data_IF_856390963250
#
_entry.id   IF_856390963250
#
_cell.length_a   1.000
_cell.length_b   1.000
_cell.length_c   1.000
_cell.angle_alpha   90.00
_cell.angle_beta   90.00
_cell.angle_gamma   90.00
#
_symmetry.space_group_name_H-M   'P 1'
#
loop_
_entity.id
_entity.type
_entity.pdbx_description
1 polymer ?
#
# COMPACT_ATOMS: atom_id res chain seq x y z
N UNK A 1 31.10 -63.31 -46.17
CA UNK A 1 29.46 -63.63 -47.06
C UNK A 1 28.95 -62.37 -47.37
N UNK A 2 28.82 -62.37 -48.36
CA UNK A 2 28.07 -62.34 -49.20
C UNK A 2 26.28 -61.81 -48.89
N UNK A 3 25.09 -61.60 -49.68
CA UNK A 3 25.29 -60.55 -50.37
C UNK A 3 23.50 -59.50 -50.07
N UNK A 4 23.65 -58.24 -50.78
CA UNK A 4 22.93 -57.96 -51.99
C UNK A 4 21.57 -57.64 -51.88
N UNK A 5 21.14 -56.33 -52.37
CA UNK A 5 20.07 -55.83 -52.52
C UNK A 5 18.68 -55.62 -52.27
N UNK A 6 17.83 -54.93 -52.25
CA UNK A 6 16.59 -54.35 -52.61
C UNK A 6 15.95 -52.93 -52.20
N UNK A 7 16.59 -52.88 -53.36
CA UNK A 7 15.64 -51.18 -53.79
C UNK A 7 14.25 -51.02 -53.53
N UNK A 8 13.30 -50.15 -53.54
CA UNK A 8 12.40 -49.68 -54.31
C UNK A 8 11.80 -48.03 -54.13
N UNK A 9 12.16 -47.16 -55.38
CA UNK A 9 11.82 -46.33 -55.29
C UNK A 9 10.78 -45.80 -55.49
N UNK A 10 9.79 -44.87 -55.08
CA UNK A 10 8.74 -44.05 -55.50
C UNK A 10 9.02 -42.71 -54.86
N UNK A 11 8.81 -41.82 -56.28
CA UNK A 11 9.07 -40.49 -56.09
C UNK A 11 7.81 -40.03 -55.65
N UNK A 12 8.29 -38.45 -55.04
CA UNK A 12 7.50 -36.84 -55.28
C UNK A 12 6.11 -36.95 -54.99
N UNK A 13 5.87 -35.86 -53.86
CA UNK A 13 5.75 -34.22 -54.15
C UNK A 13 6.50 -33.55 -53.10
N UNK A 14 6.92 -32.67 -53.27
CA UNK A 14 7.53 -31.33 -52.66
C UNK A 14 6.05 -30.07 -52.68
N UNK A 15 5.79 -30.26 -51.44
CA UNK A 15 5.47 -28.80 -51.13
C UNK A 15 6.48 -27.62 -49.97
N UNK A 16 7.05 -27.01 -50.83
CA UNK A 16 7.75 -25.99 -50.35
C UNK A 16 6.23 -24.94 -49.87
N UNK A 17 6.42 -24.82 -48.32
CA UNK A 17 5.35 -23.80 -47.83
C UNK A 17 5.78 -22.36 -47.33
N UNK A 18 5.80 -21.45 -47.64
CA UNK A 18 6.85 -20.45 -47.26
C UNK A 18 6.27 -20.24 -45.44
N UNK A 19 7.72 -20.35 -44.59
CA UNK A 19 7.35 -19.85 -43.38
C UNK A 19 7.50 -17.98 -43.54
N UNK A 20 5.78 -18.00 -43.28
CA UNK A 20 5.56 -16.83 -42.43
C UNK A 20 6.16 -16.97 -41.12
N UNK A 21 7.10 -15.96 -40.67
CA UNK A 21 7.70 -15.33 -39.38
C UNK A 21 5.62 -14.09 -38.88
N UNK A 22 5.42 -15.00 -38.27
CA UNK A 22 4.47 -14.42 -37.50
C UNK A 22 4.68 -13.43 -36.52
N UNK A 23 4.67 -12.23 -36.33
CA UNK A 23 5.16 -11.30 -35.20
C UNK A 23 4.78 -12.09 -34.04
N UNK A 24 5.85 -11.91 -33.45
CA UNK A 24 5.19 -12.40 -31.87
C UNK A 24 4.32 -11.22 -31.21
N UNK A 25 2.94 -11.45 -30.59
CA UNK A 25 2.25 -10.37 -29.91
C UNK A 25 3.50 -9.62 -29.04
N UNK A 26 3.52 -8.00 -29.49
CA UNK A 26 4.36 -7.05 -28.77
C UNK A 26 3.06 -7.07 -27.57
N UNK A 27 3.60 -7.54 -26.11
CA UNK A 27 2.92 -7.44 -25.13
C UNK A 27 2.60 -5.83 -25.27
N UNK A 28 1.55 -5.81 -25.15
CA UNK A 28 0.78 -4.17 -25.18
C UNK A 28 1.09 -4.54 -23.75
N UNK A 29 2.05 -3.47 -23.26
CA UNK A 29 1.84 -2.79 -21.94
C UNK A 29 1.13 -2.51 -21.75
N UNK A 30 -0.02 -2.51 -21.16
CA UNK A 30 -1.32 -2.45 -20.73
C UNK A 30 -1.09 -1.64 -19.33
N UNK A 31 -1.36 -0.09 -19.79
CA UNK A 31 -1.28 1.10 -19.03
C UNK A 31 -2.55 0.72 -18.39
N UNK A 32 -2.63 0.48 -17.05
CA UNK A 32 -4.48 -0.09 -16.53
C UNK A 32 -5.04 1.40 -16.64
N UNK A 33 -6.05 1.28 -17.83
CA UNK A 33 -6.87 2.48 -18.07
C UNK A 33 -8.14 2.04 -16.83
N UNK A 34 -7.29 2.65 -15.48
CA UNK A 34 -8.07 3.35 -14.00
C UNK A 34 -9.64 3.36 -14.57
N UNK A 35 -10.78 2.81 -14.22
CA UNK A 35 -11.74 3.13 -14.58
C UNK A 35 -12.45 4.51 -13.78
N UNK A 36 -13.16 5.14 -14.53
CA UNK A 36 -13.95 6.33 -13.97
C UNK A 36 -13.99 6.47 -12.54
N UNK A 37 -14.44 5.68 -11.64
CA UNK A 37 -14.79 5.65 -10.90
C UNK A 37 -13.68 5.73 -9.64
N UNK A 38 -12.55 4.22 -10.24
CA UNK A 38 -11.59 4.73 -9.65
C UNK A 38 -10.62 6.21 -9.65
N UNK A 39 -10.47 6.34 -10.73
CA UNK A 39 -10.42 8.12 -11.19
C UNK A 39 -10.77 9.29 -10.27
N UNK A 40 -12.50 8.84 -9.85
CA UNK A 40 -12.98 9.54 -9.04
C UNK A 40 -12.52 9.60 -7.57
N UNK A 41 -12.43 8.50 -6.99
CA UNK A 41 -12.22 7.96 -5.57
C UNK A 41 -10.70 8.57 -5.33
N UNK A 42 -9.59 8.00 -6.06
CA UNK A 42 -8.43 8.48 -6.25
C UNK A 42 -8.08 10.02 -5.63
N UNK A 43 -9.22 10.43 -6.35
CA UNK A 43 -9.55 12.30 -6.85
C UNK A 43 -9.63 12.98 -5.75
N UNK A 44 -10.48 12.27 -4.74
CA UNK A 44 -11.34 12.74 -3.73
C UNK A 44 -10.91 12.27 -2.53
N UNK A 45 -9.59 11.50 -2.47
CA UNK A 45 -8.57 11.16 -1.59
C UNK A 45 -7.39 12.37 -1.53
N UNK A 46 -6.99 12.24 -2.87
CA UNK A 46 -5.41 13.66 -3.19
C UNK A 46 -5.40 14.80 -3.69
N UNK A 47 -7.02 15.13 -3.77
CA UNK A 47 -7.01 16.20 -4.89
C UNK A 47 -7.73 17.24 -3.60
N UNK A 48 -7.46 17.18 -2.51
CA UNK A 48 -7.93 17.97 -1.81
C UNK A 48 -8.83 19.11 -2.10
N UNK A 49 -10.13 20.08 -1.97
CA UNK A 49 -10.21 21.36 -2.02
C UNK A 49 -9.94 22.02 -0.96
N UNK A 50 -9.92 23.19 -1.14
CA UNK A 50 -9.59 24.04 0.43
C UNK A 50 -10.56 24.21 1.23
N UNK A 51 -11.86 23.92 1.10
CA UNK A 51 -12.88 23.68 2.47
C UNK A 51 -12.07 22.14 3.27
N UNK A 52 -11.99 21.08 2.06
CA UNK A 52 -11.19 19.87 2.98
C UNK A 52 -9.98 20.49 3.76
N UNK A 53 -9.63 21.25 3.05
CA UNK A 53 -7.73 21.87 4.03
C UNK A 53 -8.33 22.31 5.13
N UNK A 54 -9.20 23.06 4.73
CA UNK A 54 -9.90 23.97 6.22
C UNK A 54 -10.55 23.19 7.40
N UNK A 55 -10.66 21.78 6.78
CA UNK A 55 -11.89 21.10 7.62
C UNK A 55 -10.72 20.14 8.11
N UNK A 56 -9.51 19.80 7.83
CA UNK A 56 -8.23 19.20 8.70
C UNK A 56 -7.55 20.16 9.65
N UNK A 57 -7.62 21.27 9.05
CA UNK A 57 -6.75 22.64 9.86
C UNK A 57 -7.29 22.38 11.11
N UNK A 58 -8.87 22.67 11.26
CA UNK A 58 -9.83 22.55 12.57
C UNK A 58 -9.60 21.14 13.33
N UNK A 59 -9.95 20.71 13.49
CA UNK A 59 -9.65 19.07 13.60
C UNK A 59 -8.23 19.14 14.24
N UNK A 60 -7.55 18.88 13.54
CA UNK A 60 -6.09 19.50 13.97
C UNK A 60 -5.78 20.29 15.62
N UNK A 61 -6.30 21.46 14.91
CA UNK A 61 -6.36 22.54 16.09
C UNK A 61 -7.78 22.63 17.26
N UNK A 62 -8.30 21.68 17.10
CA UNK A 62 -9.22 21.19 18.22
C UNK A 62 -8.43 20.60 19.84
N UNK A 63 -7.17 20.24 19.38
CA UNK A 63 -6.29 19.48 20.73
C UNK A 63 -6.55 18.41 20.49
N UNK A 64 -6.12 17.47 21.63
CA UNK A 64 -5.57 16.23 21.53
C UNK A 64 -6.80 15.33 21.70
N UNK A 65 -8.24 15.67 22.22
CA UNK A 65 -9.48 14.63 21.92
C UNK A 65 -9.34 14.90 20.50
N UNK A 66 -9.67 15.91 19.67
CA UNK A 66 -9.95 15.74 18.43
C UNK A 66 -9.04 14.87 17.47
N UNK A 67 -7.84 14.94 17.58
CA UNK A 67 -6.69 14.66 17.21
C UNK A 67 -6.67 12.88 17.48
N UNK A 68 -7.02 12.48 18.60
CA UNK A 68 -6.76 10.99 19.21
C UNK A 68 -8.36 10.71 18.19
N UNK A 69 -9.61 11.18 18.04
CA UNK A 69 -10.36 10.94 18.03
C UNK A 69 -10.29 10.87 15.89
N UNK A 70 -9.52 11.65 15.74
CA UNK A 70 -9.48 11.54 13.69
C UNK A 70 -8.56 10.09 13.89
N UNK A 71 -7.56 10.42 13.91
CA UNK A 71 -6.64 8.85 14.12
C UNK A 71 -7.03 7.67 14.22
N UNK A 72 -8.03 7.77 15.29
CA UNK A 72 -8.92 5.99 15.81
C UNK A 72 -9.70 5.65 14.39
N UNK A 73 -10.48 6.91 13.49
CA UNK A 73 -11.32 7.03 12.99
C UNK A 73 -10.90 6.55 11.69
N UNK A 74 -9.55 6.68 10.94
CA UNK A 74 -8.93 6.20 10.31
C UNK A 74 -8.42 5.01 10.01
N UNK A 75 -8.17 4.05 11.34
CA UNK A 75 -7.69 3.13 11.27
C UNK A 75 -8.64 1.86 10.83
N UNK A 76 -7.74 1.11 9.71
CA UNK A 76 -8.36 0.17 9.70
C UNK A 76 -9.02 -1.31 10.30
N UNK A 77 -10.24 -2.09 9.67
CA UNK A 77 -10.73 -2.88 10.64
C UNK A 77 -10.01 -4.44 10.28
N UNK A 78 -10.05 -5.03 11.48
CA UNK A 78 -9.34 -6.13 10.76
C UNK A 78 -10.45 -7.06 10.26
N UNK A 79 -9.98 -7.76 8.93
CA UNK A 79 -10.98 -9.00 8.71
C UNK A 79 -10.40 -10.35 9.02
N UNK A 80 -9.40 -10.52 9.32
CA UNK A 80 -8.92 -11.88 9.93
C UNK A 80 -7.68 -11.68 10.54
N UNK A 81 -7.46 -12.87 11.81
CA UNK A 81 -6.48 -12.36 12.66
C UNK A 81 -6.44 -13.86 13.22
N UNK A 82 -4.40 -13.73 12.84
CA UNK A 82 -3.78 -15.53 12.99
C UNK A 82 -2.75 -14.89 14.04
N UNK A 83 -3.00 -13.75 14.55
CA UNK A 83 -1.80 -13.48 15.73
C UNK A 83 -2.37 -13.67 16.68
N UNK A 84 -3.52 -12.91 16.75
CA UNK A 84 -4.05 -13.27 18.33
C UNK A 84 -3.85 -11.81 19.33
N UNK A 85 -2.46 -11.73 19.30
CA UNK A 85 -2.25 -10.41 19.74
C UNK A 85 -1.52 -9.38 18.99
N UNK A 86 -0.89 -8.63 19.82
CA UNK A 86 -0.31 -7.27 18.95
C UNK A 86 -0.56 -6.86 17.79
N UNK A 87 -1.95 -7.08 17.24
CA UNK A 87 -2.61 -6.49 16.08
C UNK A 87 -2.09 -4.71 15.77
N UNK A 88 -1.53 -4.66 14.71
CA UNK A 88 -1.11 -3.80 14.33
C UNK A 88 -2.10 -2.33 13.71
N UNK A 89 -1.42 -1.20 14.23
CA UNK A 89 -2.14 -0.15 14.00
C UNK A 89 -1.89 0.16 12.46
N UNK A 90 -2.95 0.20 11.65
CA UNK A 90 -3.27 0.40 10.60
C UNK A 90 -3.96 1.73 9.69
N UNK A 91 -2.87 2.49 9.55
CA UNK A 91 -3.90 3.37 8.64
C UNK A 91 -3.50 3.78 7.10
N UNK A 92 -4.23 4.71 6.05
CA UNK A 92 -3.56 5.04 5.12
C UNK A 92 -2.79 6.54 5.03
N UNK A 93 -1.68 7.04 4.65
CA UNK A 93 -1.18 8.26 4.60
C UNK A 93 -1.88 8.95 3.47
N UNK A 94 -2.58 10.48 3.75
CA UNK A 94 -3.13 10.95 2.52
C UNK A 94 -2.76 12.68 2.62
N UNK A 95 -3.08 13.30 1.89
CA UNK A 95 -3.20 14.60 2.76
C UNK A 95 -3.70 15.25 3.43
N UNK A 96 -4.87 14.85 3.96
CA UNK A 96 -5.84 14.82 4.61
C UNK A 96 -5.23 14.85 6.03
N UNK A 97 -4.78 13.23 6.46
CA UNK A 97 -4.57 12.83 7.45
C UNK A 97 -3.10 14.05 8.03
N UNK A 98 -2.03 13.87 7.17
CA UNK A 98 -0.89 14.78 7.38
C UNK A 98 -1.56 16.26 7.68
N UNK A 99 -2.29 16.84 6.83
CA UNK A 99 -2.04 18.21 7.56
C UNK A 99 -3.21 18.32 8.73
N UNK A 100 -4.10 17.31 9.34
CA UNK A 100 -4.25 17.56 10.40
C UNK A 100 -3.35 17.35 11.61
N UNK A 101 -2.30 16.13 11.62
CA UNK A 101 -1.47 15.80 12.43
C UNK A 101 -0.19 17.03 12.70
N UNK A 102 -0.13 17.41 11.01
CA UNK A 102 0.49 19.14 11.16
C UNK A 102 -0.18 20.16 12.29
N UNK A 103 -1.25 20.55 11.59
CA UNK A 103 -2.09 21.69 12.01
C UNK A 103 -1.87 21.53 13.41
N UNK A 104 -1.96 19.89 14.37
CA UNK A 104 -2.12 19.35 15.90
C UNK A 104 -0.39 19.58 16.10
N UNK A 105 0.48 19.47 15.72
CA UNK A 105 1.91 19.41 15.91
C UNK A 105 2.06 20.96 16.43
N UNK A 106 1.39 21.68 15.23
CA UNK A 106 1.88 23.46 15.03
C UNK A 106 0.98 23.96 16.19
N UNK A 107 -0.27 23.45 16.49
CA UNK A 107 -0.86 24.22 17.97
C UNK A 107 -0.62 23.73 18.92
N UNK A 108 0.02 22.53 19.57
CA UNK A 108 0.35 22.75 20.68
C UNK A 108 2.07 23.24 20.89
N UNK A 109 2.50 23.73 19.85
CA UNK A 109 3.38 24.90 19.89
C UNK A 109 3.29 26.31 19.68
N UNK A 110 1.92 26.40 19.79
CA UNK A 110 1.60 28.09 19.94
C UNK A 110 1.91 28.58 18.94
N UNK A 111 2.03 27.70 17.36
CA UNK A 111 1.71 28.32 16.14
C UNK A 111 0.81 27.88 15.43
N UNK A 112 0.99 29.11 13.94
CA UNK A 112 -0.07 29.17 13.25
C UNK A 112 -0.40 27.61 12.12
N UNK A 113 -0.87 27.15 11.81
CA UNK A 113 -0.99 26.11 10.83
C UNK A 113 -2.07 26.87 9.49
N UNK A 114 -1.06 27.44 8.49
CA UNK A 114 -2.10 28.15 8.03
C UNK A 114 -2.78 27.34 6.27
N UNK A 115 -3.59 27.95 5.44
CA UNK A 115 -3.45 27.37 4.42
C UNK A 115 -2.86 27.14 3.26
N UNK A 116 -2.16 28.44 3.21
CA UNK A 116 -1.13 28.10 2.71
C UNK A 116 -0.03 26.93 2.84
N UNK A 117 0.35 26.62 3.89
CA UNK A 117 1.34 25.25 4.79
C UNK A 117 0.45 24.08 4.42
N UNK A 118 -1.28 23.87 4.49
CA UNK A 118 -2.05 23.07 3.58
C UNK A 118 -1.76 22.55 2.23
N UNK A 119 -1.88 23.72 1.77
CA UNK A 119 -1.61 23.39 -0.03
C UNK A 119 -0.06 23.27 -0.31
N UNK A 120 0.93 22.98 0.40
CA UNK A 120 2.02 23.02 0.46
C UNK A 120 2.24 21.32 0.72
N UNK A 121 1.50 20.78 1.39
CA UNK A 121 1.26 19.33 1.65
C UNK A 121 0.55 18.68 0.33
N UNK A 122 -0.30 19.03 0.23
CA UNK A 122 -1.24 18.83 -1.43
C UNK A 122 -0.64 18.65 -2.17
N UNK A 123 0.33 19.48 -2.58
CA UNK A 123 1.09 19.75 -3.64
C UNK A 123 2.43 18.68 -3.52
N UNK A 124 3.30 18.09 -2.52
CA UNK A 124 3.49 16.95 -2.24
C UNK A 124 2.83 15.47 -2.73
N UNK A 125 1.85 15.36 -2.96
CA UNK A 125 0.88 13.99 -3.20
C UNK A 125 0.41 14.42 -4.70
N UNK A 126 0.71 15.70 -4.89
CA UNK A 126 0.31 15.94 -6.52
C UNK A 126 1.07 14.72 -7.51
N UNK A 127 2.64 15.10 -7.13
CA UNK A 127 3.37 13.65 -8.19
C UNK A 127 3.78 12.88 -7.42
N UNK A 128 2.78 12.14 -6.15
CA UNK A 128 3.46 10.81 -5.57
C UNK A 128 2.54 9.98 -6.39
N UNK A 129 3.62 8.86 -6.84
CA UNK A 129 3.19 7.89 -7.27
C UNK A 129 2.82 6.53 -6.37
N UNK A 130 3.01 6.68 -5.25
CA UNK A 130 2.93 5.39 -4.05
C UNK A 130 1.96 6.20 -3.52
N UNK A 131 1.21 4.64 -3.06
CA UNK A 131 0.38 4.67 -1.76
C UNK A 131 1.11 3.83 -0.45
N UNK A 132 1.01 5.02 0.52
CA UNK A 132 2.02 4.58 1.50
C UNK A 132 0.64 4.11 2.64
N UNK A 133 0.70 2.97 3.37
CA UNK A 133 0.43 2.86 4.69
C UNK A 133 1.20 3.35 5.86
N UNK A 134 0.37 3.56 7.00
CA UNK A 134 0.96 3.44 7.98
C UNK A 134 0.77 2.56 9.11
N UNK A 135 1.76 1.89 9.51
CA UNK A 135 1.85 1.00 10.47
C UNK A 135 2.36 0.73 11.39
N UNK A 136 2.03 0.81 12.70
CA UNK A 136 2.10 0.98 13.85
C UNK A 136 2.31 -0.86 14.16
N UNK A 137 3.31 -1.77 14.52
CA UNK A 137 3.87 -2.69 14.34
C UNK A 137 4.43 -3.30 16.12
N UNK A 138 4.51 -4.36 16.89
CA UNK A 138 4.45 -4.26 18.27
C UNK A 138 5.55 -6.10 18.15
N UNK A 139 6.33 -5.11 19.39
CA UNK A 139 6.82 -6.79 19.14
C UNK A 139 7.72 -6.84 20.77
N UNK A 140 8.17 -8.03 20.90
CA UNK A 140 9.25 -7.84 22.58
C UNK A 140 10.63 -7.92 22.13
N UNK A 141 11.11 -8.03 20.94
CA UNK A 141 12.91 -7.56 20.69
C UNK A 141 12.44 -6.43 20.06
N UNK A 142 13.82 -5.55 19.97
CA UNK A 142 13.88 -4.45 19.94
C UNK A 142 14.13 -4.28 18.01
N UNK A 143 14.54 -5.68 17.46
CA UNK A 143 14.85 -5.54 16.38
C UNK A 143 13.78 -6.50 15.18
N UNK A 144 12.68 -7.05 16.00
CA UNK A 144 12.04 -7.20 15.90
C UNK A 144 10.91 -7.21 14.16
N UNK A 145 11.32 -5.84 13.61
CA UNK A 145 10.56 -5.44 12.71
C UNK A 145 10.94 -6.19 11.31
N UNK A 146 12.60 -6.17 11.66
CA UNK A 146 13.33 -7.20 10.26
C UNK A 146 13.06 -8.07 9.75
N UNK A 147 11.94 -8.82 10.74
CA UNK A 147 11.45 -10.32 10.07
C UNK A 147 9.76 -9.69 9.52
N UNK A 148 9.28 -8.52 9.68
CA UNK A 148 8.50 -8.08 8.93
C UNK A 148 8.04 -7.85 7.32
N UNK A 149 6.85 -8.61 6.71
CA UNK A 149 6.63 -8.55 5.43
C UNK A 149 5.12 -8.10 5.47
N UNK A 150 4.54 -7.14 4.74
CA UNK A 150 3.42 -6.15 4.19
C UNK A 150 3.16 -6.28 2.98
N UNK A 151 2.05 -7.04 2.27
CA UNK A 151 1.56 -7.28 1.11
C UNK A 151 -0.24 -6.38 0.44
N UNK A 152 -0.18 -5.80 -0.18
CA UNK A 152 -1.19 -5.06 -1.03
C UNK A 152 -2.02 -6.32 -1.53
N UNK A 153 -3.43 -6.76 -1.28
CA UNK A 153 -4.14 -8.21 -1.69
C UNK A 153 -5.40 -6.86 -2.39
N UNK A 154 -5.70 -7.44 -3.62
CA UNK A 154 -6.78 -6.74 -4.25
C UNK A 154 -7.91 -7.94 -5.46
N UNK A 155 -8.47 -8.35 -5.07
CA UNK A 155 -9.23 -9.94 -5.20
C UNK A 155 -7.92 -11.10 -5.36
N UNK A 156 -7.50 -11.50 -6.97
CA UNK A 156 -6.86 -12.61 -6.89
C UNK A 156 -5.24 -12.35 -6.97
N UNK A 157 -4.58 -10.77 -7.06
CA UNK A 157 -3.80 -10.13 -7.26
C UNK A 157 -3.48 -9.51 -6.09
N UNK A 158 -1.65 -9.69 -5.72
CA UNK A 158 -0.90 -9.31 -5.00
C UNK A 158 0.15 -8.19 -5.32
N UNK A 159 0.00 -7.76 -4.31
CA UNK A 159 1.24 -6.35 -5.22
C UNK A 159 2.07 -5.99 -3.64
N UNK A 160 3.35 -6.67 -4.12
CA UNK A 160 4.51 -6.33 -3.21
C UNK A 160 4.27 -4.82 -2.91
N UNK A 161 5.40 -4.20 -1.59
CA UNK A 161 5.80 -2.46 -1.79
C UNK A 161 6.89 -2.77 -2.40
N UNK A 162 7.15 -1.23 -2.92
CA UNK A 162 8.52 -0.59 -3.24
C UNK A 162 8.98 -0.58 -2.83
N UNK A 163 8.64 0.02 -1.28
CA UNK A 163 9.77 0.02 -0.26
C UNK A 163 9.13 -0.09 0.99
N UNK A 164 9.54 -0.63 2.25
CA UNK A 164 9.07 -0.83 3.92
C UNK A 164 9.71 0.46 4.61
N UNK A 165 9.95 1.46 4.75
CA UNK A 165 10.67 2.34 5.79
C UNK A 165 10.11 1.74 6.99
N UNK A 166 11.25 2.11 8.00
CA UNK A 166 11.38 1.47 9.32
C UNK A 166 11.70 0.07 9.31
N UNK A 167 11.97 -0.81 8.48
CA UNK A 167 12.25 -2.33 8.74
C UNK A 167 13.54 -2.66 9.68
N UNK A 168 14.50 -1.91 9.05
CA UNK A 168 16.34 -1.79 9.43
C UNK A 168 16.19 -0.75 10.50
N UNK A 169 14.99 -0.27 11.40
CA UNK A 169 15.35 0.85 12.58
C UNK A 169 15.19 0.02 13.96
N UNK A 170 15.83 0.19 14.59
CA UNK A 170 15.27 0.31 15.84
C UNK A 170 14.05 0.39 16.53
N UNK A 171 13.20 -0.42 16.89
CA UNK A 171 11.77 -0.14 17.76
C UNK A 171 12.07 0.65 19.07
N UNK A 172 11.10 1.55 18.98
CA UNK A 172 10.84 2.58 20.34
C UNK A 172 10.23 1.35 21.40
N UNK A 173 10.62 1.88 23.07
CA UNK A 173 10.30 1.02 23.59
C UNK A 173 8.40 1.54 24.14
N UNK A 174 7.76 0.48 24.28
CA UNK A 174 5.99 0.94 25.12
C UNK A 174 6.36 1.24 25.92
N UNK A 175 5.21 2.00 26.59
CA UNK A 175 4.37 2.22 27.82
C UNK A 175 4.62 0.93 28.92
N UNK A 176 4.34 -0.52 28.39
CA UNK A 176 4.29 -1.39 28.98
C UNK A 176 5.94 -1.74 29.23
N UNK A 177 6.98 -1.67 28.42
CA UNK A 177 8.33 -1.98 28.72
C UNK A 177 8.89 -2.37 30.12
N UNK A 178 9.32 -3.12 31.04
CA UNK A 178 10.03 -4.25 30.19
C UNK A 178 8.86 -5.63 29.75
N UNK A 179 7.40 -5.47 29.97
CA UNK A 179 6.47 -6.23 29.44
C UNK A 179 5.95 -6.37 28.41
N UNK A 180 5.49 -7.12 27.94
CA UNK A 180 5.02 -7.19 26.71
C UNK A 180 3.51 -6.35 25.85
N UNK A 181 3.35 -6.06 24.84
CA UNK A 181 4.70 -6.13 23.67
C UNK A 181 5.49 -4.69 24.52
N UNK A 182 6.67 -5.11 24.50
CA UNK A 182 7.79 -4.34 25.34
C UNK A 182 8.47 -3.07 24.33
N UNK A 183 8.43 -3.43 22.61
CA UNK A 183 8.56 -2.58 21.81
C UNK A 183 7.73 -2.65 21.13
N UNK A 184 7.75 -1.00 20.14
CA UNK A 184 6.77 -0.36 18.70
C UNK A 184 7.92 0.04 17.51
N UNK A 185 7.31 -0.44 16.37
CA UNK A 185 8.05 0.38 15.24
C UNK A 185 7.22 0.64 14.64
N UNK A 186 7.14 1.91 13.84
CA UNK A 186 6.59 2.90 12.50
C UNK A 186 6.96 2.57 11.33
N UNK A 187 6.29 1.31 10.61
CA UNK A 187 6.70 0.76 9.23
C UNK A 187 5.54 2.16 8.07
N UNK A 188 6.20 1.88 6.85
CA UNK A 188 5.51 2.46 6.28
C UNK A 188 6.15 2.02 4.77
N UNK A 189 5.45 1.08 4.49
CA UNK A 189 4.74 0.11 3.08
C UNK A 189 4.42 1.22 2.14
N UNK A 190 4.89 1.08 1.00
CA UNK A 190 4.82 2.48 -0.37
C UNK A 190 4.35 1.15 -1.42
N UNK A 191 3.46 1.10 -1.91
CA UNK A 191 2.86 0.54 -3.17
C UNK A 191 2.55 1.51 -4.31
N UNK A 192 2.71 0.97 -5.30
CA UNK A 192 2.77 1.73 -6.93
C UNK A 192 1.16 2.03 -7.10
N UNK A 193 0.79 3.10 -6.84
CA UNK A 193 -0.22 3.73 -6.76
C UNK A 193 -1.21 3.61 -8.06
N UNK A 194 -0.55 3.68 -9.31
CA UNK A 194 -0.83 3.04 -10.49
C UNK A 194 -1.50 1.76 -10.85
N UNK A 195 -1.29 0.74 -10.15
CA UNK A 195 -1.81 -0.46 -10.13
C UNK A 195 -3.07 -0.71 -9.58
N UNK A 196 -3.61 0.08 -8.85
CA UNK A 196 -4.56 0.23 -7.63
C UNK A 196 -5.60 0.84 -8.61
N UNK A 197 -6.66 -0.37 -8.73
CA UNK A 197 -8.10 0.14 -8.41
C UNK A 197 -9.07 0.71 -7.63
N UNK A 198 -8.64 2.07 -7.43
CA UNK A 198 -9.87 2.69 -5.85
C UNK A 198 -10.95 2.25 -6.27
N UNK A 199 -12.02 2.33 -7.27
CA UNK A 199 -13.30 1.43 -7.06
C UNK A 199 -13.07 -0.19 -6.49
N UNK A 200 -12.30 -0.50 -6.21
CA UNK A 200 -12.31 -2.11 -5.46
C UNK A 200 -11.91 -1.89 -4.11
N UNK A 201 -12.59 -2.78 -2.96
CA UNK A 201 -11.82 -3.05 -1.76
C UNK A 201 -10.44 -4.00 -2.32
N UNK A 202 -9.77 -3.48 -1.24
CA UNK A 202 -8.50 -4.13 -1.07
C UNK A 202 -8.84 -5.05 0.54
N UNK A 203 -6.61 -5.39 0.75
CA UNK A 203 -6.76 -6.29 1.71
C UNK A 203 -5.41 -6.03 2.28
N UNK A 204 -5.00 -5.45 3.33
CA UNK A 204 -3.32 -4.96 3.39
C UNK A 204 -3.52 -5.79 4.49
N UNK A 205 -2.42 -7.15 4.20
CA UNK A 205 -1.88 -7.90 4.94
C UNK A 205 -0.12 -8.13 5.42
N UNK A 206 -0.54 -7.83 6.93
CA UNK A 206 0.62 -7.77 7.97
C UNK A 206 1.29 -9.46 8.13
N UNK A 207 2.33 -9.76 7.94
CA UNK A 207 2.91 -10.99 8.59
C UNK A 207 4.05 -10.39 9.13
N UNK A 208 4.02 -11.10 10.65
CA UNK A 208 4.94 -11.01 11.45
C UNK A 208 5.99 -11.87 11.62
N UNK A 209 6.22 -13.14 11.29
CA UNK A 209 7.25 -13.70 10.50
C UNK A 209 6.72 -15.25 9.50
N UNK A 210 5.27 -14.98 8.74
CA UNK A 210 5.14 -15.65 7.78
C UNK A 210 3.34 -15.81 7.77
N UNK A 211 3.64 -15.98 7.56
CA UNK A 211 1.17 -16.22 6.89
C UNK A 211 0.76 -17.03 8.24
N UNK A 212 1.39 -17.28 9.09
CA UNK A 212 0.42 -18.28 10.02
C UNK A 212 0.68 -16.66 11.42
N UNK A 213 1.33 -16.33 11.11
CA UNK A 213 1.27 -14.88 12.35
C UNK A 213 1.01 -13.35 11.48
N UNK A 214 -0.41 -13.90 10.89
CA UNK A 214 -0.51 -12.52 10.00
C UNK A 214 -2.11 -12.15 10.71
N UNK A 215 -2.50 -10.44 9.94
CA UNK A 215 -3.66 -9.68 10.38
C UNK A 215 -3.73 -9.38 9.17
N UNK A 216 -5.15 -9.30 8.58
CA UNK A 216 -5.62 -8.70 7.43
C UNK A 216 -6.60 -7.91 7.56
N UNK A 217 -6.29 -6.51 6.98
CA UNK A 217 -6.97 -5.13 7.15
C UNK A 217 -7.96 -5.12 6.19
N UNK A 218 -9.39 -4.60 6.16
CA UNK A 218 -10.12 -4.26 4.87
C UNK A 218 -10.00 -3.03 4.74
N UNK A 219 -9.13 -2.51 3.26
CA UNK A 219 -9.23 -1.73 2.92
C UNK A 219 -10.58 -1.09 2.14
N UNK A 220 -11.08 -0.11 2.51
CA UNK A 220 -12.29 0.43 1.61
C UNK A 220 -11.96 1.91 1.47
N UNK A 221 -11.15 2.17 0.39
CA UNK A 221 -10.68 3.50 -0.76
C UNK A 221 -11.90 4.61 -0.35
N UNK A 222 -13.29 4.04 -0.85
CA UNK A 222 -14.22 4.93 -0.64
C UNK A 222 -14.57 5.63 1.00
N UNK A 223 -14.29 5.08 2.19
CA UNK A 223 -13.93 5.95 3.40
C UNK A 223 -12.70 6.75 3.52
N UNK A 224 -11.91 6.51 3.04
CA UNK A 224 -10.95 7.55 3.39
C UNK A 224 -11.02 8.88 3.04
N UNK A 225 -10.50 9.50 3.89
CA UNK A 225 -9.94 11.12 3.36
C UNK A 225 -8.42 11.31 3.19
#
# INVERSE_FOLDING_TARGET
MKKVVGSFIIATLLFASPAFATPLPQAEIASANQSQASKTIRNSIFNLSDQQMKNAIKIGNGGRSSYVNFKSSQEFSILYDKMKIWQPEVSLITPYSLIVGQSYIASNKYKEYTLADAKKVKKMFSNDETLTFNVTAYGNDIDFASNINIVLKQGAKIYQPLSIDGLDEMADTTVSWPDSPAYSNSLMPSFDINKIDFSKPAELIYLYAGKELSVTYKVDFSKIK
#
